data_IF_290112968035
#
_entry.id   IF_290112968035
#
_cell.length_a   1.000
_cell.length_b   1.000
_cell.length_c   1.000
_cell.angle_alpha   90.00
_cell.angle_beta   90.00
_cell.angle_gamma   90.00
#
_symmetry.space_group_name_H-M   'P 1'
#
loop_
_entity.id
_entity.type
_entity.pdbx_description
1 polymer ?
#
# COMPACT_ATOMS: atom_id res chain seq x y z
N UNK A 1 56.93 -11.99 21.42
CA UNK A 1 56.19 -11.96 22.44
C UNK A 1 56.18 -10.63 22.90
N UNK A 2 55.58 -9.62 22.88
CA UNK A 2 53.86 -10.31 23.58
C UNK A 2 52.98 -9.50 22.48
N UNK A 3 51.87 -10.47 22.24
CA UNK A 3 50.66 -9.77 21.61
C UNK A 3 49.53 -8.90 22.81
N UNK A 4 49.69 -8.25 22.79
CA UNK A 4 48.70 -7.43 23.62
C UNK A 4 47.38 -7.64 23.20
N UNK A 5 46.00 -8.70 23.76
CA UNK A 5 45.11 -9.19 23.63
C UNK A 5 44.33 -7.82 23.72
N UNK A 6 43.40 -6.80 22.81
CA UNK A 6 42.75 -6.19 22.94
C UNK A 6 41.45 -6.85 23.31
N UNK A 7 40.84 -6.95 25.03
CA UNK A 7 39.43 -7.34 25.26
C UNK A 7 38.54 -6.45 24.41
N UNK A 8 38.01 -6.98 23.17
CA UNK A 8 36.48 -6.18 22.81
C UNK A 8 35.14 -6.65 24.04
N UNK A 9 35.59 -5.84 25.27
CA UNK A 9 34.02 -5.84 26.01
C UNK A 9 32.84 -5.01 25.35
N UNK A 10 32.53 -5.47 24.21
CA UNK A 10 31.15 -5.53 23.68
C UNK A 10 30.21 -5.60 24.36
N UNK A 11 29.83 -4.72 25.43
CA UNK A 11 28.49 -4.86 26.11
C UNK A 11 27.57 -4.99 25.10
N UNK A 12 26.78 -5.93 25.11
CA UNK A 12 25.89 -6.76 24.40
C UNK A 12 24.49 -5.34 24.41
N UNK A 13 25.17 -4.65 23.17
CA UNK A 13 24.03 -3.64 22.93
C UNK A 13 22.92 -4.47 22.37
N UNK A 14 21.00 -4.19 23.07
CA UNK A 14 19.99 -4.46 22.33
C UNK A 14 19.51 -3.39 22.10
N UNK A 15 18.79 -3.80 20.82
CA UNK A 15 17.68 -2.41 20.46
C UNK A 15 16.35 -2.37 21.88
N UNK A 16 16.45 -3.37 22.84
CA UNK A 16 15.31 -3.25 23.63
C UNK A 16 15.86 -2.91 25.14
N UNK A 17 16.99 -2.16 24.56
CA UNK A 17 18.00 -1.31 26.20
C UNK A 17 17.57 0.06 26.14
N UNK A 18 16.74 0.50 27.11
CA UNK A 18 15.95 1.49 27.36
C UNK A 18 17.44 3.15 27.65
N UNK A 19 18.19 2.45 27.91
CA UNK A 19 19.41 3.82 28.05
C UNK A 19 19.72 3.88 26.40
N UNK A 20 19.03 3.87 25.52
CA UNK A 20 19.28 4.10 24.20
C UNK A 20 17.94 4.70 23.18
N UNK A 21 16.61 4.64 24.05
CA UNK A 21 15.55 4.84 23.36
C UNK A 21 14.93 6.25 23.87
N UNK A 22 14.97 6.94 23.15
CA UNK A 22 14.89 8.72 23.67
C UNK A 22 12.81 8.39 23.88
N UNK A 23 12.67 8.62 25.00
CA UNK A 23 10.89 9.06 25.09
C UNK A 23 10.24 9.84 24.25
N UNK A 24 10.71 10.91 24.15
CA UNK A 24 10.26 11.70 22.75
C UNK A 24 9.66 10.91 21.68
N UNK A 25 10.96 9.74 20.88
CA UNK A 25 10.46 9.50 19.71
C UNK A 25 8.77 8.39 19.86
N UNK A 26 8.83 8.22 21.30
CA UNK A 26 7.29 7.15 21.33
C UNK A 26 6.30 8.20 20.70
N UNK A 27 6.37 9.20 20.78
CA UNK A 27 5.34 10.76 20.78
C UNK A 27 5.29 10.99 19.29
N UNK A 28 6.22 10.52 18.20
CA UNK A 28 6.63 10.82 17.30
C UNK A 28 5.28 10.41 16.27
N UNK A 29 4.53 11.39 15.19
CA UNK A 29 3.90 10.46 13.89
C UNK A 29 4.81 9.80 13.58
N UNK A 30 5.08 8.33 14.00
CA UNK A 30 6.07 7.60 13.02
C UNK A 30 4.69 6.49 12.74
N UNK A 31 5.41 5.97 11.55
CA UNK A 31 4.08 5.00 11.16
C UNK A 31 4.41 3.64 11.96
N UNK A 32 3.09 3.49 12.83
CA UNK A 32 3.45 2.21 13.56
C UNK A 32 2.82 0.75 12.48
N UNK A 33 3.63 0.03 13.22
CA UNK A 33 3.45 -1.65 12.08
C UNK A 33 1.89 -1.62 12.45
N UNK A 34 1.53 -2.32 11.36
CA UNK A 34 -0.33 -2.83 11.45
C UNK A 34 -0.63 -3.66 12.39
N UNK A 35 -1.98 -3.17 12.67
CA UNK A 35 -2.52 -4.27 14.14
C UNK A 35 -2.75 -5.29 13.36
N UNK A 36 -3.03 -6.40 14.63
CA UNK A 36 -3.40 -7.97 14.10
C UNK A 36 -4.60 -8.16 13.41
N UNK A 37 -5.67 -6.92 13.35
CA UNK A 37 -6.73 -6.65 13.18
C UNK A 37 -6.52 -5.61 11.91
N UNK A 38 -5.69 -4.67 11.58
CA UNK A 38 -5.49 -4.25 10.24
C UNK A 38 -4.90 -5.63 9.18
N UNK A 39 -4.01 -6.44 9.28
CA UNK A 39 -3.57 -7.35 8.77
C UNK A 39 -4.63 -8.20 8.59
N UNK A 40 -5.11 -8.79 8.88
CA UNK A 40 -6.63 -9.08 8.64
C UNK A 40 -7.39 -8.90 7.72
N UNK A 41 -7.67 -7.31 8.16
CA UNK A 41 -8.67 -7.02 7.09
C UNK A 41 -8.00 -6.25 5.66
N UNK A 42 -6.50 -5.96 5.94
CA UNK A 42 -5.59 -6.21 4.22
C UNK A 42 -6.02 -7.48 3.84
N UNK A 43 -5.78 -8.64 4.52
CA UNK A 43 -5.88 -10.09 3.59
C UNK A 43 -6.67 -10.49 3.26
N UNK A 44 -8.12 -9.45 3.89
CA UNK A 44 -9.51 -9.78 2.92
C UNK A 44 -9.82 -9.31 2.12
N UNK A 45 -9.10 -7.78 2.51
CA UNK A 45 -9.23 -6.42 0.75
C UNK A 45 -8.55 -7.11 0.12
N UNK A 46 -7.04 -7.91 -0.43
CA UNK A 46 -6.33 -8.64 -1.02
C UNK A 46 -7.15 -9.67 -1.55
N UNK A 47 -7.63 -10.38 -0.67
CA UNK A 47 -8.21 -11.70 -1.52
C UNK A 47 -9.48 -11.00 -2.44
N UNK A 48 -10.34 -9.78 -1.98
CA UNK A 48 -11.52 -9.52 -3.03
C UNK A 48 -10.68 -9.03 -3.89
N UNK A 49 -9.82 -7.99 -4.41
CA UNK A 49 -9.37 -7.68 -5.08
C UNK A 49 -8.77 -8.85 -6.06
N UNK A 50 -7.96 -9.86 -5.56
CA UNK A 50 -7.69 -11.04 -6.68
C UNK A 50 -8.56 -11.68 -6.98
N UNK A 51 -9.95 -11.75 -6.75
CA UNK A 51 -11.32 -12.01 -7.15
C UNK A 51 -11.75 -11.14 -7.82
N UNK A 52 -11.30 -10.25 -8.22
CA UNK A 52 -12.11 -8.81 -8.90
C UNK A 52 -11.05 -9.01 -10.23
N UNK A 53 -9.62 -9.60 -9.72
CA UNK A 53 -8.72 -9.13 -11.06
C UNK A 53 -9.12 -10.52 -11.74
N UNK A 54 -9.52 -11.58 -11.47
CA UNK A 54 -9.56 -12.83 -11.77
C UNK A 54 -10.68 -13.01 -12.47
N UNK A 55 -11.87 -11.99 -12.01
CA UNK A 55 -13.08 -11.80 -12.94
C UNK A 55 -12.90 -11.17 -14.19
N UNK A 56 -12.28 -9.78 -14.54
CA UNK A 56 -12.25 -9.03 -15.16
C UNK A 56 -11.51 -9.69 -16.26
N UNK A 57 -10.65 -10.07 -15.61
CA UNK A 57 -9.09 -10.68 -16.63
C UNK A 57 -9.68 -12.31 -17.43
N UNK A 58 -11.00 -12.57 -16.95
CA UNK A 58 -12.25 -13.53 -17.78
C UNK A 58 -12.57 -12.90 -18.83
N UNK A 59 -12.98 -11.76 -18.14
CA UNK A 59 -14.17 -11.42 -19.11
C UNK A 59 -13.89 -10.26 -20.13
N UNK A 60 -12.91 -9.51 -19.81
CA UNK A 60 -11.73 -8.51 -21.13
C UNK A 60 -10.30 -8.92 -20.67
N UNK A 61 -10.44 -10.19 -21.70
CA UNK A 61 -9.01 -10.53 -21.77
C UNK A 61 -8.14 -9.44 -21.86
N UNK A 62 -8.25 -8.25 -22.38
CA UNK A 62 -7.67 -7.07 -23.08
C UNK A 62 -7.36 -6.02 -22.01
N UNK A 63 -7.75 -6.51 -21.01
CA UNK A 63 -7.21 -5.59 -19.43
C UNK A 63 -5.81 -6.31 -19.26
N UNK A 64 -4.52 -5.82 -19.35
CA UNK A 64 -3.08 -5.67 -19.44
C UNK A 64 -2.93 -5.88 -17.47
N UNK A 65 -3.69 -5.03 -16.74
CA UNK A 65 -3.29 -5.44 -15.19
C UNK A 65 -4.54 -4.68 -14.64
N UNK A 66 -4.79 -4.65 -13.41
CA UNK A 66 -5.63 -4.04 -12.33
C UNK A 66 -4.77 -3.39 -11.17
N UNK A 67 -4.41 -2.68 -10.52
CA UNK A 67 -3.72 -2.41 -9.45
C UNK A 67 -4.69 -1.36 -8.36
N UNK A 68 -3.81 -1.25 -7.59
CA UNK A 68 -4.48 0.15 -7.05
C UNK A 68 -3.35 0.90 -5.97
N UNK A 69 -3.58 2.31 -5.72
CA UNK A 69 -3.10 3.07 -5.22
C UNK A 69 -3.80 3.39 -3.95
N UNK A 70 -2.64 3.23 -2.62
CA UNK A 70 -3.16 3.64 -1.40
C UNK A 70 -3.19 5.06 -1.57
N UNK A 71 -4.54 4.84 -0.19
CA UNK A 71 -4.60 6.59 0.14
C UNK A 71 -2.91 7.84 0.25
N UNK A 72 -1.85 6.94 0.88
CA UNK A 72 -0.75 7.54 1.32
C UNK A 72 0.00 7.72 -0.21
N UNK A 73 -0.02 7.42 -1.77
CA UNK A 73 0.24 7.88 -2.70
C UNK A 73 -0.88 8.25 -3.49
N UNK A 74 -1.83 8.39 -2.89
CA UNK A 74 -3.29 9.02 -3.64
C UNK A 74 -3.04 10.84 -4.28
N UNK A 75 -2.40 11.22 -3.33
CA UNK A 75 -1.70 12.92 -3.53
C UNK A 75 -1.04 13.05 -4.60
N UNK A 76 -0.24 12.19 -5.32
CA UNK A 76 0.12 12.22 -6.10
C UNK A 76 -0.72 12.16 -7.92
N UNK A 77 -1.36 11.45 -7.62
CA UNK A 77 -2.53 11.13 -8.70
C UNK A 77 -3.70 11.78 -8.49
N UNK A 78 -4.10 12.37 -7.47
CA UNK A 78 -5.09 13.03 -7.42
C UNK A 78 -5.05 14.53 -7.93
N UNK A 79 -3.96 14.81 -8.06
CA UNK A 79 -3.48 16.33 -9.05
C UNK A 79 -3.81 16.02 -10.58
N UNK A 80 -4.05 14.67 -10.93
CA UNK A 80 -4.26 14.80 -12.11
C UNK A 80 -5.83 14.42 -12.60
N UNK A 81 -6.08 14.12 -11.76
CA UNK A 81 -8.05 13.70 -11.84
C UNK A 81 -9.23 15.02 -11.04
N UNK A 82 -8.56 15.94 -10.99
CA UNK A 82 -9.48 17.31 -10.98
C UNK A 82 -10.09 16.70 -9.23
N UNK A 83 -10.01 15.91 -8.31
CA UNK A 83 -10.78 15.97 -7.43
C UNK A 83 -11.44 16.93 -6.30
N UNK A 84 -12.56 17.00 -5.84
CA UNK A 84 -12.79 18.48 -5.18
C UNK A 84 -12.02 18.39 -4.04
N UNK A 85 -11.80 19.62 -2.73
CA UNK A 85 -11.23 19.50 -1.83
C UNK A 85 -11.51 18.68 -0.63
N UNK A 86 -12.99 18.43 -0.77
CA UNK A 86 -13.68 17.24 0.28
C UNK A 86 -13.36 15.68 0.05
N UNK A 87 -12.68 15.31 -1.46
CA UNK A 87 -12.19 14.26 -1.64
C UNK A 87 -10.89 13.41 -1.76
N UNK A 88 -10.20 15.04 -1.77
CA UNK A 88 -9.15 14.75 -1.47
C UNK A 88 -8.55 14.71 0.05
N UNK A 89 -9.12 15.30 0.95
CA UNK A 89 -8.98 15.23 1.81
C UNK A 89 -9.75 13.62 2.85
N UNK A 90 -10.59 13.01 2.23
CA UNK A 90 -10.49 11.42 2.38
C UNK A 90 -9.63 10.42 2.01
N UNK A 91 -8.75 10.99 1.63
CA UNK A 91 -7.81 10.13 0.63
C UNK A 91 -8.08 8.56 0.16
N UNK A 92 -9.05 8.92 -0.91
CA UNK A 92 -9.95 7.72 -1.07
C UNK A 92 -8.46 6.14 -1.76
N UNK A 93 -9.07 5.33 -1.98
CA UNK A 93 -8.16 4.52 -2.68
C UNK A 93 -8.67 4.09 -3.53
N UNK A 94 -7.77 4.50 -5.06
CA UNK A 94 -7.97 4.28 -6.00
C UNK A 94 -7.83 2.90 -6.69
N UNK A 95 -8.56 2.98 -7.65
CA UNK A 95 -8.49 1.99 -8.72
C UNK A 95 -7.98 1.95 -9.75
N UNK A 96 -6.81 1.56 -10.17
CA UNK A 96 -5.85 1.20 -11.36
C UNK A 96 -5.95 0.54 -12.13
N UNK A 97 -6.49 0.61 -13.28
CA UNK A 97 -6.86 -0.18 -14.68
C UNK A 97 -5.92 0.13 -16.34
N UNK A 98 -5.24 -1.05 -16.26
CA UNK A 98 -4.12 -0.93 -17.71
C UNK A 98 -4.99 -1.39 -18.82
N UNK A 99 -5.24 -0.50 -19.56
CA UNK A 99 -5.73 -1.21 -20.98
C UNK A 99 -4.70 -1.18 -22.34
N UNK A 100 -4.66 -1.49 -23.27
CA UNK A 100 -4.02 -1.18 -24.45
C UNK A 100 -4.83 0.04 -25.18
N UNK A 101 -4.51 1.41 -25.97
CA UNK A 101 -4.63 2.00 -26.84
C UNK A 101 -5.85 1.68 -27.59
N UNK A 102 -5.59 0.51 -28.65
CA UNK A 102 -6.37 -0.04 -29.55
C UNK A 102 -7.79 -0.27 -28.91
N UNK A 103 -8.39 -0.47 -27.49
CA UNK A 103 -9.08 -0.86 -26.97
C UNK A 103 -10.08 0.34 -25.70
N UNK A 104 -9.88 1.19 -25.53
CA UNK A 104 -10.17 2.10 -25.47
C UNK A 104 -11.60 2.07 -25.32
N UNK A 105 -12.71 1.78 -26.46
CA UNK A 105 -13.81 1.44 -26.16
C UNK A 105 -14.43 0.76 -25.39
N UNK A 106 -13.81 -0.46 -24.66
CA UNK A 106 -13.96 -1.67 -23.68
C UNK A 106 -13.72 -0.79 -22.27
N UNK A 107 -13.18 0.69 -22.23
CA UNK A 107 -12.89 0.80 -21.02
C UNK A 107 -14.24 1.11 -20.36
N UNK A 108 -15.11 1.60 -21.05
CA UNK A 108 -16.76 2.25 -20.41
C UNK A 108 -17.52 0.62 -19.76
N UNK A 109 -16.70 -0.20 -20.85
CA UNK A 109 -17.53 -1.40 -20.74
C UNK A 109 -17.09 -2.36 -18.99
N UNK A 110 -15.58 -2.07 -19.03
CA UNK A 110 -15.12 -2.66 -18.19
C UNK A 110 -14.92 -1.57 -16.64
N UNK A 111 -15.15 -0.39 -16.75
CA UNK A 111 -15.65 0.29 -15.88
C UNK A 111 -16.69 -0.25 -15.65
N UNK A 112 -18.35 -0.44 -15.50
CA UNK A 112 -19.36 -1.01 -15.31
C UNK A 112 -19.45 -2.26 -14.61
N UNK A 113 -18.47 -3.16 -15.52
CA UNK A 113 -18.31 -4.55 -14.96
C UNK A 113 -17.74 -4.51 -13.40
N UNK A 114 -17.08 -3.38 -13.32
CA UNK A 114 -15.91 -3.33 -12.28
C UNK A 114 -17.08 -2.89 -11.08
N UNK A 115 -18.04 -1.69 -11.50
CA UNK A 115 -18.78 -0.98 -10.48
C UNK A 115 -19.96 -2.30 -10.22
N UNK A 116 -20.22 -2.98 -11.24
CA UNK A 116 -21.31 -3.97 -10.67
C UNK A 116 -20.85 -5.35 -9.77
N UNK A 117 -19.32 -5.70 -9.87
CA UNK A 117 -18.88 -6.31 -8.92
C UNK A 117 -18.40 -5.79 -7.26
N UNK A 118 -18.14 -4.90 -7.24
CA UNK A 118 -18.01 -4.57 -6.05
C UNK A 118 -18.88 -3.98 -5.10
#
# INVERSE_FOLDING_TARGET
MTEKNQKNNSEETSLEDKKYQNPELKKADVPQAPSPADTKEMQEMRAKLEGLKKYINKKHKSVSGIGIIPPQAAEMFDDENELTEEERKEKPMHLVVVLPNDKEKEFNEVKLDILKKI
#
